data_IF_888503619788
#
_entry.id   IF_888503619788
#
_cell.length_a   1.000
_cell.length_b   1.000
_cell.length_c   1.000
_cell.angle_alpha   90.00
_cell.angle_beta   90.00
_cell.angle_gamma   90.00
#
_symmetry.space_group_name_H-M   'P 1'
#
loop_
_entity.id
_entity.type
_entity.pdbx_description
1 polymer ?
#
# COMPACT_ATOMS: atom_id res chain seq x y z
N UNK A 1 -13.19 -8.71 5.56
CA UNK A 1 -12.99 -9.45 4.01
C UNK A 1 -11.80 -9.75 3.65
N UNK A 2 -11.57 -10.57 2.14
CA UNK A 2 -10.25 -10.85 2.16
C UNK A 2 -10.62 -10.62 0.09
N UNK A 3 -9.27 -9.65 -0.20
CA UNK A 3 -9.54 -8.74 -1.19
C UNK A 3 -7.88 -9.30 -1.83
N UNK A 4 -8.51 -9.72 -3.36
CA UNK A 4 -6.94 -9.69 -4.00
C UNK A 4 -7.08 -8.59 -5.68
N UNK A 5 -5.60 -7.69 -5.46
CA UNK A 5 -5.71 -7.18 -6.49
C UNK A 5 -4.29 -7.30 -7.25
N UNK A 6 -4.16 -7.20 -8.63
CA UNK A 6 -3.37 -7.06 -9.25
C UNK A 6 -3.13 -5.67 -9.94
N UNK A 7 -1.95 -4.88 -9.35
CA UNK A 7 -1.47 -3.83 -9.53
C UNK A 7 -1.02 -4.10 -10.88
N UNK A 8 -1.23 -3.25 -12.17
CA UNK A 8 -0.70 -3.14 -13.44
C UNK A 8 -0.37 -1.95 -13.75
N UNK A 9 0.68 -1.07 -14.33
CA UNK A 9 0.97 -0.17 -15.20
C UNK A 9 2.07 -0.55 -16.34
N UNK A 10 1.71 0.25 -17.15
CA UNK A 10 2.37 0.22 -18.84
C UNK A 10 3.05 1.68 -19.17
N UNK A 11 4.47 2.18 -18.97
CA UNK A 11 4.74 3.26 -19.88
C UNK A 11 5.81 2.50 -21.00
N UNK A 12 5.80 3.13 -22.04
CA UNK A 12 6.23 2.51 -23.12
C UNK A 12 6.84 1.08 -23.09
N UNK A 13 7.78 0.87 -23.15
CA UNK A 13 8.68 -0.74 -23.20
C UNK A 13 8.66 -1.82 -22.10
N UNK A 14 8.63 -0.69 -20.46
CA UNK A 14 8.59 -1.09 -19.52
C UNK A 14 7.12 -1.45 -18.57
N UNK A 15 6.91 -2.68 -17.96
CA UNK A 15 5.80 -3.02 -17.07
C UNK A 15 5.80 -2.83 -15.46
N UNK A 16 5.17 -2.69 -14.47
CA UNK A 16 5.50 -2.76 -13.23
C UNK A 16 4.02 -3.46 -12.95
N UNK A 17 4.19 -4.89 -12.74
CA UNK A 17 2.87 -5.67 -12.09
C UNK A 17 3.09 -6.24 -10.51
N UNK A 18 2.59 -6.30 -9.27
CA UNK A 18 2.53 -6.72 -8.52
C UNK A 18 1.03 -7.40 -8.08
N UNK A 19 0.86 -8.52 -7.21
CA UNK A 19 0.07 -8.93 -6.37
C UNK A 19 -0.10 -8.82 -5.27
N UNK A 20 -1.09 -8.15 -4.88
CA UNK A 20 -1.26 -8.08 -3.25
C UNK A 20 -2.71 -8.35 -2.86
N UNK A 21 -2.51 -9.51 -1.64
CA UNK A 21 -4.05 -9.92 -1.37
C UNK A 21 -3.99 -9.51 0.09
N UNK A 22 -4.61 -8.28 0.91
CA UNK A 22 -5.70 -7.87 1.96
C UNK A 22 -7.00 -8.24 2.40
N UNK A 23 -7.04 -7.95 3.78
CA UNK A 23 -8.11 -8.29 4.51
C UNK A 23 -8.26 -6.89 5.88
N UNK A 24 -9.78 -6.33 5.40
CA UNK A 24 -9.70 -5.48 6.18
C UNK A 24 -10.59 -5.53 7.23
N UNK A 25 -10.34 -5.35 8.46
CA UNK A 25 -11.65 -5.81 9.73
C UNK A 25 -11.81 -4.35 10.77
N UNK A 26 -12.97 -4.60 11.19
CA UNK A 26 -12.90 -3.28 12.00
C UNK A 26 -12.90 -4.24 13.30
N UNK A 27 -12.84 -3.58 14.33
CA UNK A 27 -12.78 -4.77 15.76
C UNK A 27 -12.65 -4.06 17.00
N UNK A 28 -13.63 -4.39 17.85
CA UNK A 28 -14.02 -3.71 18.77
C UNK A 28 -13.29 -3.81 20.74
N UNK A 29 -11.94 -3.95 19.91
CA UNK A 29 -10.84 -3.88 20.60
C UNK A 29 -9.88 -3.98 19.73
N UNK A 30 -8.33 -3.05 20.48
CA UNK A 30 -7.26 -3.18 19.52
C UNK A 30 -6.52 -4.12 19.64
N UNK A 31 -6.14 -4.81 17.92
CA UNK A 31 -5.49 -5.88 18.07
C UNK A 31 -4.32 -6.58 18.74
N UNK A 32 -3.72 -7.99 19.56
CA UNK A 32 -2.76 -8.29 20.12
C UNK A 32 -2.04 -8.34 18.86
N UNK A 33 -2.06 -8.31 17.59
CA UNK A 33 -1.09 -8.16 16.64
C UNK A 33 -0.60 -7.25 15.92
N UNK A 34 0.28 -7.20 15.25
CA UNK A 34 0.42 -6.22 13.87
C UNK A 34 1.14 -4.54 14.73
N UNK A 35 0.84 -3.62 13.81
CA UNK A 35 1.69 -2.52 13.65
C UNK A 35 0.77 -1.13 13.12
N UNK A 36 0.85 -0.76 14.69
CA UNK A 36 -0.36 0.89 14.76
C UNK A 36 0.56 1.65 13.69
N UNK A 37 -0.44 1.92 12.61
CA UNK A 37 -0.07 3.19 11.93
C UNK A 37 0.29 4.40 12.52
N UNK A 38 1.35 5.27 12.79
CA UNK A 38 1.75 6.25 13.39
C UNK A 38 0.61 6.43 14.87
N UNK A 39 0.03 7.33 15.19
CA UNK A 39 -0.95 7.76 16.51
C UNK A 39 -2.45 7.20 15.97
N UNK A 40 -2.58 6.55 14.77
CA UNK A 40 -4.25 6.64 14.34
C UNK A 40 -4.53 5.00 15.28
N UNK A 41 -5.61 4.63 14.87
CA UNK A 41 -6.34 3.79 15.45
C UNK A 41 -6.34 2.37 14.91
N UNK A 42 -5.54 2.42 13.26
CA UNK A 42 -5.14 1.80 12.02
C UNK A 42 -4.24 1.08 12.51
N UNK A 43 -3.91 -0.62 12.61
CA UNK A 43 -2.68 -1.47 12.68
C UNK A 43 -3.25 -1.96 11.66
N UNK A 44 -1.71 -2.62 11.15
CA UNK A 44 -2.05 -3.48 9.91
C UNK A 44 -0.59 -4.58 10.10
N UNK A 45 -0.53 -5.69 9.47
CA UNK A 45 0.26 -6.77 9.74
C UNK A 45 0.84 -7.02 7.96
N UNK A 46 2.13 -7.29 8.14
CA UNK A 46 3.02 -7.47 6.68
C UNK A 46 2.41 -9.17 6.66
N UNK A 47 2.90 -9.29 5.42
CA UNK A 47 2.69 -10.94 4.78
C UNK A 47 4.25 -11.56 5.54
N UNK A 48 4.05 -12.82 5.69
CA UNK A 48 5.04 -13.19 6.00
C UNK A 48 6.11 -13.50 4.67
N UNK A 49 7.49 -13.15 5.08
CA UNK A 49 8.53 -13.02 4.35
C UNK A 49 8.98 -12.40 3.67
N UNK A 50 7.97 -10.93 3.50
CA UNK A 50 8.39 -9.65 2.54
C UNK A 50 9.55 -8.78 2.95
N UNK A 51 10.45 -8.71 1.56
CA UNK A 51 11.11 -7.83 1.40
C UNK A 51 11.01 -6.67 3.00
N UNK A 52 12.33 -6.09 3.30
CA UNK A 52 11.90 -5.05 4.48
C UNK A 52 11.95 -3.91 4.00
N UNK A 53 12.04 -3.64 2.32
CA UNK A 53 12.27 -2.32 1.83
C UNK A 53 11.03 -2.17 1.25
N UNK A 54 9.76 -3.74 0.39
CA UNK A 54 8.38 -3.38 0.40
C UNK A 54 7.68 -3.42 1.40
N UNK A 55 8.33 -3.95 2.46
CA UNK A 55 7.17 -3.83 3.97
C UNK A 55 7.35 -2.33 4.28
N UNK A 56 8.33 -1.21 4.16
CA UNK A 56 8.69 -0.08 4.38
C UNK A 56 7.30 1.29 3.29
N UNK A 57 7.78 0.47 2.42
CA UNK A 57 6.62 1.14 0.99
C UNK A 57 5.43 0.70 0.97
N UNK A 58 4.87 -0.21 1.94
CA UNK A 58 3.20 -0.70 1.98
C UNK A 58 3.15 0.05 3.20
N UNK A 59 3.93 0.23 4.53
CA UNK A 59 3.90 0.71 5.56
C UNK A 59 3.67 2.71 4.90
N UNK A 60 4.24 2.55 4.25
CA UNK A 60 4.01 4.57 3.77
C UNK A 60 3.10 4.38 3.25
N UNK A 61 2.40 3.67 2.01
CA UNK A 61 0.69 3.93 1.33
C UNK A 61 0.03 3.74 2.31
N UNK A 62 0.08 2.99 3.53
CA UNK A 62 -1.13 2.75 4.34
C UNK A 62 -0.97 4.60 5.16
N UNK A 63 -0.16 4.77 5.18
CA UNK A 63 0.01 5.83 5.78
C UNK A 63 -0.77 6.86 5.41
N UNK A 64 0.06 6.72 3.81
CA UNK A 64 -1.03 7.84 3.13
C UNK A 64 -2.38 8.18 3.58
N UNK A 65 -2.87 6.84 3.29
CA UNK A 65 -4.75 6.77 3.45
C UNK A 65 -5.12 6.61 4.78
N UNK A 66 -4.14 6.61 5.80
CA UNK A 66 -4.51 6.55 7.48
C UNK A 66 -5.83 7.03 7.77
N UNK A 67 -6.27 8.41 7.20
CA UNK A 67 -7.61 9.32 7.79
C UNK A 67 -8.51 8.78 7.32
N UNK A 68 -8.71 8.16 6.08
CA UNK A 68 -9.57 7.37 5.33
C UNK A 68 -10.20 6.18 5.92
N UNK A 69 -8.69 5.42 6.20
CA UNK A 69 -8.66 4.29 6.52
C UNK A 69 -9.58 4.32 7.96
N UNK A 70 -9.31 5.49 9.44
CA UNK A 70 -10.13 5.56 10.14
C UNK A 70 -11.21 5.87 10.08
N UNK A 71 -11.94 6.19 8.87
CA UNK A 71 -13.20 6.92 8.72
C UNK A 71 -14.20 5.44 8.43
N UNK A 72 -13.65 4.12 7.35
CA UNK A 72 -13.95 2.75 8.05
C UNK A 72 -14.29 1.89 9.08
N UNK A 73 -13.91 2.44 10.24
CA UNK A 73 -14.07 1.86 11.47
C UNK A 73 -15.00 1.85 11.92
N UNK A 74 -16.46 2.46 11.02
CA UNK A 74 -17.48 2.68 11.42
C UNK A 74 -17.99 2.64 13.43
N UNK A 75 -17.10 3.34 13.64
CA UNK A 75 -17.52 3.60 15.18
C UNK A 75 -16.44 2.06 16.35
N UNK A 76 -16.14 1.55 15.33
CA UNK A 76 -15.42 0.38 16.68
C UNK A 76 -13.70 1.22 17.09
N UNK A 77 -13.50 0.43 17.76
CA UNK A 77 -12.10 0.93 18.76
C UNK A 77 -10.84 0.55 17.79
N UNK A 78 -11.08 0.07 16.87
CA UNK A 78 -9.56 -0.13 15.98
C UNK A 78 -10.10 -1.00 14.57
N UNK A 79 -9.06 0.04 13.48
CA UNK A 79 -8.96 -0.84 11.77
C UNK A 79 -8.01 -1.77 11.79
N UNK A 80 -8.32 -3.10 11.19
CA UNK A 80 -7.17 -3.98 11.03
C UNK A 80 -7.07 -4.31 9.71
N UNK A 81 -5.98 -3.94 8.89
CA UNK A 81 -5.78 -4.20 7.81
C UNK A 81 -3.96 -5.44 7.92
N UNK A 82 -4.95 -6.52 7.23
CA UNK A 82 -3.91 -7.75 7.15
C UNK A 82 -3.26 -7.73 5.92
N UNK A 83 -2.23 -7.95 5.12
CA UNK A 83 -1.66 -7.76 4.07
C UNK A 83 -1.32 -9.30 4.62
N UNK A 84 -2.22 -10.18 3.25
CA UNK A 84 -2.41 -11.91 3.30
C UNK A 84 -0.83 -12.29 2.73
N UNK A 85 -0.84 -12.24 1.62
CA UNK A 85 0.38 -12.30 0.50
C UNK A 85 0.38 -11.05 -0.47
N UNK A 86 2.00 -10.99 -0.89
CA UNK A 86 2.53 -9.92 -1.43
C UNK A 86 3.24 -10.98 -2.75
N UNK A 87 3.08 -10.42 -4.27
CA UNK A 87 3.77 -10.81 -5.05
C UNK A 87 4.40 -10.33 -6.01
N UNK A 88 5.59 -10.27 -7.00
CA UNK A 88 5.90 -9.68 -7.76
C UNK A 88 6.38 -10.37 -8.62
N UNK A 89 5.83 -10.34 -10.08
CA UNK A 89 6.24 -11.61 -10.86
C UNK A 89 7.61 -11.44 -11.40
N UNK A 90 8.58 -12.21 -11.27
CA UNK A 90 10.05 -12.07 -11.64
C UNK A 90 10.38 -11.19 -12.99
N UNK A 91 9.74 -11.48 -14.17
CA UNK A 91 9.64 -10.86 -15.79
C UNK A 91 9.06 -9.34 -15.49
N UNK A 92 8.96 -8.71 -14.35
CA UNK A 92 8.67 -7.16 -14.55
C UNK A 92 10.13 -6.44 -13.98
N UNK A 93 10.03 -4.96 -14.22
CA UNK A 93 10.77 -3.86 -13.85
C UNK A 93 10.53 -3.76 -12.20
N UNK A 94 11.01 -4.87 -11.29
CA UNK A 94 10.37 -4.73 -9.77
C UNK A 94 10.71 -3.13 -9.19
N UNK A 95 9.99 -2.48 -8.79
CA UNK A 95 9.91 -1.26 -7.85
C UNK A 95 9.65 -1.22 -6.93
N UNK A 96 10.26 -0.72 -5.33
CA UNK A 96 9.38 -1.57 -3.68
C UNK A 96 8.70 0.25 -3.92
N UNK A 97 8.69 0.68 -4.60
CA UNK A 97 7.19 2.26 -4.82
C UNK A 97 5.99 1.42 -5.07
N UNK A 98 5.87 0.15 -5.91
CA UNK A 98 4.82 -0.15 -6.59
C UNK A 98 4.08 -1.04 -5.21
N UNK A 99 4.92 -1.30 -4.25
CA UNK A 99 4.36 -2.17 -2.74
C UNK A 99 2.85 -1.08 -1.58
N UNK A 100 3.49 0.21 -2.22
CA UNK A 100 2.67 1.43 -1.75
C UNK A 100 1.82 1.78 -2.68
N UNK A 101 1.90 1.60 -4.37
CA UNK A 101 0.78 1.87 -4.99
C UNK A 101 -0.15 0.58 -4.61
N UNK A 102 0.10 -0.48 -5.07
CA UNK A 102 -0.75 -1.70 -5.14
C UNK A 102 -1.78 -2.31 -3.82
N UNK A 103 -1.35 -1.35 -2.75
CA UNK A 103 -2.06 -1.63 -1.34
C UNK A 103 -3.02 -0.51 -1.44
N UNK A 104 -2.65 0.86 -1.88
CA UNK A 104 -3.83 2.34 -2.05
C UNK A 104 -4.88 1.52 -3.32
N UNK A 105 -4.33 1.37 -4.30
CA UNK A 105 -5.11 0.85 -5.18
C UNK A 105 -6.11 -0.22 -4.72
N UNK A 106 -5.51 -1.24 -4.05
CA UNK A 106 -6.42 -2.17 -3.87
C UNK A 106 -7.40 -1.83 -2.70
N UNK A 107 -7.16 -0.71 -1.69
CA UNK A 107 -8.00 -0.09 -0.99
C UNK A 107 -8.89 0.63 -1.57
N UNK A 108 -8.87 0.87 -2.33
CA UNK A 108 -9.68 2.13 -3.28
C UNK A 108 -10.93 1.63 -4.37
N UNK A 109 -10.51 -0.03 -4.37
CA UNK A 109 -11.15 -0.46 -5.13
C UNK A 109 -12.36 -1.63 -4.83
N UNK A 110 -11.66 -1.98 -3.46
CA UNK A 110 -12.45 -2.69 -2.86
C UNK A 110 -12.90 -2.53 -1.19
N UNK A 111 -12.47 -1.33 -0.78
CA UNK A 111 -13.27 -0.48 0.73
C UNK A 111 -13.24 0.59 0.27
N UNK A 112 -13.68 1.52 -1.44
CA UNK A 112 -14.16 2.36 -1.40
C UNK A 112 -13.91 3.59 -0.96
N UNK A 113 -12.63 3.82 -0.38
CA UNK A 113 -11.53 4.96 -0.38
C UNK A 113 -11.18 5.48 -1.16
N UNK A 114 -11.21 6.95 -0.97
CA UNK A 114 -10.55 7.89 -2.28
C UNK A 114 -9.34 7.45 -3.11
N UNK A 115 -8.29 7.26 -2.09
CA UNK A 115 -6.88 6.79 -2.38
C UNK A 115 -5.85 8.30 -2.03
N UNK A 116 -5.56 8.15 -2.74
CA UNK A 116 -3.90 9.49 -3.07
C UNK A 116 -3.72 9.35 -4.62
N UNK A 117 -3.36 10.86 -4.99
CA UNK A 117 -3.16 10.47 -6.95
C UNK A 117 -2.12 10.18 -7.24
N UNK A 118 -1.70 8.66 -7.70
CA UNK A 118 -0.48 8.53 -7.97
C UNK A 118 0.34 8.76 -9.53
N UNK A 119 1.13 9.49 -8.94
CA UNK A 119 1.70 9.94 -10.93
C UNK A 119 2.78 9.17 -10.86
N UNK A 120 2.78 9.00 -12.13
CA UNK A 120 4.03 7.89 -12.46
C UNK A 120 4.45 8.44 -13.60
N UNK A 121 5.97 8.73 -13.86
CA UNK A 121 6.74 9.24 -14.54
C UNK A 121 8.00 8.60 -15.04
N UNK A 122 8.74 8.47 -16.19
CA UNK A 122 9.92 7.79 -16.33
C UNK A 122 11.16 8.38 -16.12
N UNK A 123 11.30 8.44 -15.48
CA UNK A 123 12.94 8.98 -15.08
C UNK A 123 13.90 8.18 -16.33
N UNK A 124 14.54 8.49 -17.56
CA UNK A 124 15.04 8.57 -18.43
C UNK A 124 16.76 8.68 -18.08
N UNK A 125 16.92 9.41 -17.38
CA UNK A 125 18.86 9.66 -16.66
C UNK A 125 18.85 8.50 -15.79
N UNK A 126 17.68 8.08 -14.93
CA UNK A 126 18.51 6.94 -14.21
C UNK A 126 17.53 5.42 -14.34
N UNK A 127 16.59 5.63 -16.03
CA UNK A 127 16.41 4.32 -16.19
C UNK A 127 15.57 3.14 -15.12
N UNK A 128 14.26 4.33 -14.53
CA UNK A 128 13.48 3.83 -13.25
C UNK A 128 12.20 4.79 -13.66
N UNK A 129 11.14 4.39 -13.13
CA UNK A 129 9.66 4.93 -13.00
C UNK A 129 10.36 5.84 -11.43
N UNK A 130 9.10 7.17 -11.33
CA UNK A 130 8.98 8.16 -10.47
C UNK A 130 7.55 8.10 -9.99
N UNK A 131 8.09 7.56 -8.71
CA UNK A 131 6.31 8.34 -8.20
C UNK A 131 6.38 9.15 -7.46
N UNK A 132 5.03 10.03 -7.89
CA UNK A 132 4.70 10.95 -6.73
C UNK A 132 3.56 10.80 -6.51
N UNK A 133 3.10 10.96 -5.22
CA UNK A 133 1.64 11.50 -4.08
C UNK A 133 1.18 12.33 -4.17
N UNK A 134 -0.28 12.54 -4.36
CA UNK A 134 -0.47 13.88 -4.40
C UNK A 134 0.18 15.21 -5.25
N UNK A 135 1.13 14.73 -5.97
CA UNK A 135 1.81 15.41 -6.83
C UNK A 135 3.17 16.02 -5.85
N UNK A 136 3.53 15.20 -5.01
CA UNK A 136 4.83 15.59 -4.29
C UNK A 136 5.92 14.08 -4.55
N UNK A 137 6.92 14.39 -4.42
CA UNK A 137 7.82 12.87 -4.54
C UNK A 137 8.20 13.03 -2.86
N UNK A 138 8.03 11.85 -2.53
CA UNK A 138 8.33 11.12 -1.07
C UNK A 138 8.60 10.11 -0.58
N UNK A 139 9.90 9.80 0.16
CA UNK A 139 10.01 8.24 0.07
C UNK A 139 9.92 8.34 1.79
N UNK A 140 9.74 6.85 2.46
CA UNK A 140 9.41 5.83 3.53
C UNK A 140 11.15 6.38 4.17
N UNK A 141 10.18 7.09 5.35
CA UNK A 141 11.67 7.38 6.44
C UNK A 141 12.26 8.97 6.30
N UNK A 142 11.78 9.98 5.24
CA UNK A 142 12.35 11.27 5.74
C UNK A 142 11.19 11.90 6.59
N UNK A 143 11.15 12.18 7.50
CA UNK A 143 10.35 12.98 8.30
C UNK A 143 11.45 13.09 9.66
#
# INVERSE_FOLDING_TARGET
MAFTYIYKRRIGSWGLVARVSLDVQSMDEPPGVGRRIDDSRVWWLPPQGIAATDEKWMAFGLGLVVGQLEALRDGAAALLVRVDDWDVPMLTDYQEEVAAAAVIECLQEYCGIDGVDIGLTLDRERNRYRFTWDGASAEPGLG
#
